data_IF_185494282529
#
_entry.id   IF_185494282529
#
_cell.length_a   1.000
_cell.length_b   1.000
_cell.length_c   1.000
_cell.angle_alpha   90.00
_cell.angle_beta   90.00
_cell.angle_gamma   90.00
#
_symmetry.space_group_name_H-M   'P 1'
#
loop_
_entity.id
_entity.type
_entity.pdbx_description
1 polymer ?
#
# COMPACT_ATOMS: atom_id res chain seq x y z
N UNK A 1 9.14 17.58 10.33
CA UNK A 1 7.87 17.77 9.90
C UNK A 1 6.90 18.00 10.57
N UNK A 2 5.82 19.08 10.02
CA UNK A 2 4.75 18.74 10.91
C UNK A 2 3.81 17.75 10.79
N UNK A 3 2.62 17.49 11.23
CA UNK A 3 1.17 16.32 11.39
C UNK A 3 1.10 16.34 9.77
N UNK A 4 0.58 17.67 9.07
CA UNK A 4 0.40 17.73 8.04
C UNK A 4 0.93 17.32 7.09
N UNK A 5 2.20 17.77 6.93
CA UNK A 5 3.38 17.42 6.03
C UNK A 5 3.85 15.46 6.53
N UNK A 6 3.58 15.09 7.41
CA UNK A 6 3.39 13.61 7.47
C UNK A 6 2.49 12.80 6.94
N UNK A 7 1.18 13.10 7.03
CA UNK A 7 0.04 12.64 6.36
C UNK A 7 0.06 13.00 4.85
N UNK A 8 0.63 14.36 3.93
CA UNK A 8 1.00 14.63 2.68
C UNK A 8 1.64 13.37 2.37
N UNK A 9 2.93 13.16 2.75
CA UNK A 9 4.51 12.38 2.72
C UNK A 9 3.62 10.90 2.41
N UNK A 10 3.01 10.28 3.67
CA UNK A 10 2.36 9.09 3.23
C UNK A 10 1.80 8.78 2.19
N UNK A 11 0.67 10.22 2.03
CA UNK A 11 -0.45 10.16 0.95
C UNK A 11 0.24 9.52 -0.53
N UNK A 12 1.73 10.90 -0.63
CA UNK A 12 2.08 10.55 -1.86
C UNK A 12 2.75 9.07 -2.46
N UNK A 13 3.22 8.91 -0.98
CA UNK A 13 3.63 7.25 -0.81
C UNK A 13 2.89 6.03 -1.67
N UNK A 14 1.69 6.25 -1.08
CA UNK A 14 0.74 5.65 -1.61
C UNK A 14 0.49 5.75 -3.07
N UNK A 15 0.31 6.75 -3.32
CA UNK A 15 0.20 7.35 -4.96
C UNK A 15 1.09 6.73 -5.75
N UNK A 16 2.72 6.32 -5.26
CA UNK A 16 4.04 5.84 -6.07
C UNK A 16 3.13 4.42 -5.60
N UNK A 17 3.18 3.69 -4.69
CA UNK A 17 2.91 2.38 -4.73
C UNK A 17 1.85 1.90 -5.11
N UNK A 18 0.32 2.60 -5.62
CA UNK A 18 -0.25 2.29 -6.52
C UNK A 18 -0.29 2.10 -7.75
N UNK A 19 0.69 3.08 -8.15
CA UNK A 19 0.98 3.44 -9.96
C UNK A 19 2.32 1.79 -10.03
N UNK A 20 3.13 1.83 -8.92
CA UNK A 20 3.99 0.58 -9.01
C UNK A 20 3.49 -0.67 -8.91
N UNK A 21 1.81 -0.90 -8.28
CA UNK A 21 1.81 -2.17 -8.42
C UNK A 21 0.54 -2.13 -9.10
N UNK A 22 -0.21 -0.93 -9.78
CA UNK A 22 -0.76 -1.50 -11.23
C UNK A 22 0.41 -1.92 -12.35
N UNK A 23 1.64 -1.55 -12.47
CA UNK A 23 2.62 -2.05 -13.56
C UNK A 23 2.76 -3.88 -13.44
N UNK A 24 2.97 -3.90 -11.78
CA UNK A 24 3.23 -5.28 -11.41
C UNK A 24 2.10 -6.14 -11.59
N UNK A 25 0.64 -5.52 -11.21
CA UNK A 25 -0.57 -6.40 -12.20
C UNK A 25 -0.64 -6.77 -13.35
N UNK A 26 -0.05 -5.88 -14.34
CA UNK A 26 0.38 -5.91 -15.63
C UNK A 26 1.37 -6.92 -15.95
N UNK A 27 2.47 -6.69 -15.66
CA UNK A 27 4.12 -7.34 -15.79
C UNK A 27 3.41 -8.97 -15.51
N UNK A 28 2.02 -9.04 -14.17
CA UNK A 28 1.58 -10.42 -13.88
C UNK A 28 0.67 -11.39 -15.03
N UNK A 29 -0.28 -10.24 -14.97
CA UNK A 29 -1.24 -10.78 -15.94
C UNK A 29 -1.17 -10.85 -17.28
N UNK A 30 -0.12 -10.89 -17.52
CA UNK A 30 0.69 -10.90 -19.26
C UNK A 30 -0.09 -9.82 -20.07
N UNK A 31 0.54 -9.63 -21.48
CA UNK A 31 0.33 -8.99 -22.46
C UNK A 31 -1.25 -8.62 -22.91
N UNK A 32 -2.24 -9.03 -22.61
CA UNK A 32 -3.79 -9.28 -22.79
C UNK A 32 -4.77 -7.99 -22.96
N UNK A 33 -5.83 -7.65 -23.73
CA UNK A 33 -6.59 -6.54 -23.29
C UNK A 33 -7.48 -6.62 -21.69
N UNK A 34 -7.84 -7.72 -21.57
CA UNK A 34 -8.38 -8.02 -20.10
C UNK A 34 -7.35 -7.66 -19.17
N UNK A 35 -6.52 -8.18 -19.18
CA UNK A 35 -4.94 -7.90 -17.78
C UNK A 35 -4.53 -6.80 -18.38
N UNK A 36 -4.73 -5.67 -18.80
CA UNK A 36 -4.73 -4.86 -19.39
C UNK A 36 -5.48 -3.63 -18.42
N UNK A 37 -6.61 -3.93 -18.61
CA UNK A 37 -7.97 -3.48 -17.90
C UNK A 37 -8.13 -3.29 -17.23
N UNK A 38 -7.67 -5.02 -16.23
CA UNK A 38 -8.13 -4.75 -15.29
C UNK A 38 -6.79 -4.52 -14.56
N UNK A 39 -5.43 -4.59 -14.67
CA UNK A 39 -4.60 -3.63 -14.19
C UNK A 39 -4.96 -1.91 -13.73
N UNK A 40 -5.49 -1.63 -15.06
CA UNK A 40 -5.87 -0.33 -14.84
C UNK A 40 -6.94 0.21 -14.44
N UNK A 41 -7.98 -0.82 -13.83
CA UNK A 41 -8.99 -0.67 -13.24
C UNK A 41 -8.60 -0.47 -11.55
N UNK A 42 -8.14 -1.48 -11.37
CA UNK A 42 -7.13 -1.60 -9.87
C UNK A 42 -6.43 -0.29 -9.76
N UNK A 43 -5.63 0.24 -10.32
CA UNK A 43 -5.12 0.87 -10.56
C UNK A 43 -5.63 2.75 -9.70
N UNK A 44 -6.54 2.86 -10.69
CA UNK A 44 -7.41 3.56 -10.72
C UNK A 44 -8.22 3.53 -9.25
N UNK A 45 -8.96 2.26 -8.83
CA UNK A 45 -9.65 2.61 -7.67
C UNK A 45 -8.31 2.84 -6.31
N UNK A 46 -7.43 2.28 -6.67
CA UNK A 46 -6.06 2.46 -5.60
C UNK A 46 -6.28 3.64 -5.49
N UNK A 47 -5.67 4.58 -6.45
CA UNK A 47 -5.74 6.09 -6.76
C UNK A 47 -6.66 6.94 -6.42
N UNK A 48 -8.17 6.56 -6.20
CA UNK A 48 -8.99 6.97 -6.25
C UNK A 48 -9.12 6.98 -4.26
N UNK A 49 -9.05 5.83 -3.83
CA UNK A 49 -8.97 5.42 -2.83
C UNK A 49 -8.02 6.12 -1.87
N UNK A 50 -6.95 6.15 -2.16
CA UNK A 50 -5.03 6.79 -1.39
C UNK A 50 -5.97 8.41 -1.17
N UNK A 51 -6.63 8.91 -2.74
CA UNK A 51 -7.08 10.43 -2.62
C UNK A 51 -8.03 10.70 -1.28
N UNK A 52 -9.20 9.92 -1.57
CA UNK A 52 -10.41 9.91 -0.99
C UNK A 52 -9.83 9.74 0.54
N UNK A 53 -9.09 8.99 1.31
CA UNK A 53 -8.61 8.91 2.52
C UNK A 53 -7.41 9.71 2.95
N UNK A 54 -7.06 9.87 1.88
CA UNK A 54 -5.66 11.34 2.47
C UNK A 54 -6.43 13.13 2.53
N UNK A 55 -7.20 12.97 1.91
CA UNK A 55 -8.22 14.06 2.26
C UNK A 55 -9.33 13.95 3.38
N UNK A 56 -9.23 12.52 3.90
CA UNK A 56 -10.38 13.02 5.05
C UNK A 56 -9.18 12.93 6.39
N UNK A 57 -7.98 12.78 6.37
CA UNK A 57 -7.01 12.55 7.07
C UNK A 57 -6.51 14.27 7.29
N UNK A 58 -6.71 14.58 6.21
CA UNK A 58 -6.39 16.07 6.18
C UNK A 58 -7.63 16.93 6.68
N UNK A 59 -8.45 16.56 6.60
CA UNK A 59 -9.88 17.19 7.04
C UNK A 59 -9.76 16.69 8.56
N UNK A 60 -9.20 16.34 9.39
CA UNK A 60 -9.00 15.74 10.85
C UNK A 60 -9.95 14.21 11.27
N UNK A 61 -10.22 13.96 9.99
CA UNK A 61 -11.18 12.81 10.49
C UNK A 61 -10.27 11.27 11.07
N UNK A 62 -10.80 11.77 13.02
CA UNK A 62 -10.83 10.47 13.69
C UNK A 62 -10.77 8.93 13.65
N UNK A 63 -11.93 8.83 12.94
CA UNK A 63 -12.53 7.39 12.57
C UNK A 63 -11.85 6.80 11.29
N UNK A 64 -11.31 8.02 10.25
CA UNK A 64 -10.95 7.54 8.98
C UNK A 64 -9.36 7.00 9.54
N UNK A 65 -8.72 7.67 10.50
CA UNK A 65 -7.28 7.53 11.25
C UNK A 65 -7.54 5.62 11.89
N UNK A 66 -8.34 6.01 12.87
CA UNK A 66 -8.51 5.16 13.02
C UNK A 66 -9.08 3.63 12.37
N UNK A 67 -9.70 3.65 11.42
CA UNK A 67 -9.79 2.80 10.35
C UNK A 67 -8.75 2.45 9.23
N UNK A 68 -7.82 3.38 9.02
CA UNK A 68 -6.62 3.14 8.34
C UNK A 68 -5.50 2.26 9.44
N UNK A 69 -5.20 3.05 10.63
CA UNK A 69 -4.89 1.83 11.65
C UNK A 69 -5.22 0.64 11.46
N UNK A 70 -6.06 0.50 11.61
CA UNK A 70 -6.75 -1.67 12.07
C UNK A 70 -6.48 -1.83 10.23
N UNK A 71 -6.87 -1.36 9.06
CA UNK A 71 -6.36 -1.71 7.90
C UNK A 71 -5.11 -2.22 7.49
N UNK A 72 -4.33 -1.12 8.04
CA UNK A 72 -3.16 -1.40 7.97
C UNK A 72 -2.28 -2.57 8.85
N UNK A 73 -2.74 -2.66 9.81
CA UNK A 73 -2.02 -3.98 10.49
C UNK A 73 -2.71 -5.22 10.29
N UNK A 74 -3.58 -5.11 9.73
CA UNK A 74 -4.52 -6.29 9.05
C UNK A 74 -3.15 -6.40 7.90
N UNK A 75 -3.21 -5.78 7.43
CA UNK A 75 -2.04 -5.70 5.74
C UNK A 75 -0.97 -5.86 6.56
N UNK A 76 -0.33 -5.38 6.85
CA UNK A 76 1.21 -5.70 7.86
C UNK A 76 1.19 -6.73 8.13
N UNK A 77 0.34 -7.75 8.95
CA UNK A 77 0.36 -9.36 8.74
C UNK A 77 0.31 -10.12 7.58
N UNK A 78 -1.39 -10.03 6.87
CA UNK A 78 -1.46 -10.78 6.16
C UNK A 78 -0.32 -10.55 4.77
N UNK A 79 0.34 -9.55 4.66
CA UNK A 79 1.69 -9.10 3.30
C UNK A 79 3.17 -10.21 4.19
N UNK A 80 3.11 -9.89 5.35
CA UNK A 80 3.99 -10.22 5.97
C UNK A 80 4.01 -11.84 6.12
N UNK A 81 2.64 -12.12 5.61
CA UNK A 81 2.93 -13.89 5.82
C UNK A 81 3.07 -14.16 4.24
N UNK A 82 2.12 -13.67 3.61
CA UNK A 82 2.42 -13.79 1.68
C UNK A 82 3.76 -13.52 1.47
N UNK A 83 4.37 -12.43 2.16
CA UNK A 83 5.86 -12.45 1.78
C UNK A 83 6.87 -13.70 2.29
N UNK A 84 6.69 -14.22 3.09
CA UNK A 84 7.09 -15.50 3.45
C UNK A 84 6.84 -17.02 3.27
N UNK A 85 5.98 -16.79 1.87
CA UNK A 85 5.08 -17.99 1.65
C UNK A 85 5.75 -17.68 -0.28
N UNK A 86 6.01 -16.33 -1.09
CA UNK A 86 6.39 -16.46 -2.21
C UNK A 86 7.85 -16.63 -1.61
N UNK A 87 8.49 -16.19 -0.65
CA UNK A 87 9.72 -16.28 -0.12
C UNK A 87 10.40 -18.08 -0.28
N UNK A 88 9.36 -18.39 -0.17
CA UNK A 88 10.20 -19.95 0.31
C UNK A 88 9.75 -20.67 -1.11
N UNK A 89 9.19 -20.24 -1.79
CA UNK A 89 8.73 -20.52 -3.91
C UNK A 89 9.90 -19.88 -4.17
N UNK A 90 10.03 -19.12 -4.00
CA UNK A 90 11.60 -18.21 -4.87
C UNK A 90 13.03 -19.18 -4.63
N UNK A 91 12.78 -19.39 -3.23
CA UNK A 91 14.24 -20.28 -2.91
C UNK A 91 14.44 -21.65 -3.50
N UNK A 92 13.26 -22.21 -3.84
CA UNK A 92 12.88 -23.82 -4.10
C UNK A 92 12.84 -23.52 -6.04
N UNK A 93 12.64 -22.49 -6.44
CA UNK A 93 11.76 -22.58 -8.20
C UNK A 93 12.84 -21.52 -8.75
N UNK A 94 13.96 -20.22 -8.39
CA UNK A 94 14.39 -19.12 -8.26
C UNK A 94 13.73 -18.56 -10.26
N UNK A 95 12.69 -18.24 -10.11
CA UNK A 95 12.28 -17.20 -11.13
C UNK A 95 11.75 -15.94 -10.91
N UNK A 96 11.79 -14.75 -11.80
CA UNK A 96 12.09 -13.76 -11.91
C UNK A 96 10.33 -13.52 -11.57
N UNK A 97 8.89 -13.91 -11.71
CA UNK A 97 8.13 -13.83 -11.29
C UNK A 97 7.70 -13.73 -10.13
N UNK A 98 8.40 -14.94 -9.03
CA UNK A 98 8.40 -14.64 -7.73
C UNK A 98 9.56 -14.10 -7.34
N UNK A 99 10.48 -13.35 -7.71
CA UNK A 99 11.04 -12.50 -7.52
C UNK A 99 10.46 -11.13 -7.49
N UNK A 100 10.08 -10.89 -8.31
CA UNK A 100 8.75 -9.59 -8.89
C UNK A 100 8.00 -9.38 -7.54
N UNK A 101 6.96 -10.63 -7.45
CA UNK A 101 6.03 -10.93 -6.23
C UNK A 101 6.97 -10.61 -4.84
N UNK A 102 7.99 -10.94 -4.86
CA UNK A 102 8.74 -11.12 -3.43
C UNK A 102 8.99 -9.27 -3.21
N UNK A 103 9.40 -8.70 -4.41
CA UNK A 103 9.72 -7.39 -3.98
C UNK A 103 8.20 -6.21 -4.01
N UNK A 104 7.00 -6.84 -4.23
CA UNK A 104 5.76 -6.26 -4.28
C UNK A 104 5.58 -6.58 -3.25
N UNK A 105 5.12 -8.01 -2.54
CA UNK A 105 5.05 -8.12 -1.03
C UNK A 105 5.80 -7.47 -0.12
N UNK A 106 7.54 -7.24 0.00
CA UNK A 106 7.90 -6.35 0.76
C UNK A 106 7.53 -5.06 0.64
N UNK A 107 7.62 -4.22 -0.57
CA UNK A 107 6.88 -2.83 -0.92
C UNK A 107 5.49 -3.23 0.45
N UNK A 108 4.63 -3.93 -0.48
CA UNK A 108 3.46 -3.93 0.46
C UNK A 108 3.71 -3.78 2.23
N UNK A 109 4.36 -4.37 2.36
CA UNK A 109 4.18 -4.50 4.00
C UNK A 109 5.01 -3.03 4.29
N UNK A 110 6.06 -2.71 3.76
CA UNK A 110 6.75 -1.35 4.01
C UNK A 110 5.81 -0.34 4.50
N UNK A 111 5.06 -0.57 3.34
CA UNK A 111 3.61 0.69 3.06
C UNK A 111 2.77 0.64 4.33
N UNK A 112 2.62 -0.36 4.52
CA UNK A 112 2.00 -0.66 5.59
C UNK A 112 2.23 -0.60 7.12
N UNK A 113 3.57 -0.71 7.47
CA UNK A 113 4.15 -0.41 8.52
C UNK A 113 4.42 0.99 8.62
N UNK A 114 4.79 1.48 7.64
CA UNK A 114 5.15 2.95 7.68
C UNK A 114 4.05 4.02 7.65
N UNK A 115 2.48 3.23 7.20
CA UNK A 115 1.35 3.62 7.91
C UNK A 115 0.92 3.79 9.03
N UNK A 116 0.94 2.72 9.67
CA UNK A 116 1.18 2.50 11.28
C UNK A 116 2.01 3.39 11.90
N UNK A 117 3.61 3.38 11.81
CA UNK A 117 4.45 4.38 12.32
C UNK A 117 3.49 5.97 12.12
N UNK A 118 3.39 6.14 11.21
CA UNK A 118 2.96 7.62 10.70
C UNK A 118 1.08 7.90 11.27
N UNK A 119 0.33 6.70 11.49
CA UNK A 119 -1.14 6.78 11.80
C UNK A 119 -0.80 7.07 13.28
N UNK A 120 0.02 5.93 13.87
CA UNK A 120 0.01 6.51 15.30
C UNK A 120 1.37 7.29 16.10
N UNK A 121 1.77 8.44 15.53
CA UNK A 121 2.87 9.43 15.57
C UNK A 121 1.73 10.21 16.71
N UNK A 122 2.80 11.08 17.48
CA UNK A 122 1.54 11.82 18.88
C UNK A 122 1.15 12.93 18.11
N UNK A 123 2.05 13.38 16.82
CA UNK A 123 1.99 14.42 16.28
C UNK A 123 0.63 14.48 15.49
N UNK A 124 0.44 13.29 14.60
CA UNK A 124 -0.39 12.93 14.10
C UNK A 124 -1.73 12.63 14.74
N UNK A 125 -1.65 11.95 16.03
CA UNK A 125 -2.88 12.28 16.99
C UNK A 125 -3.25 13.30 17.45
N UNK A 126 -2.43 14.12 18.16
CA UNK A 126 -2.77 15.54 18.32
C UNK A 126 -3.00 16.14 17.58
N UNK A 127 -3.29 16.15 16.19
CA UNK A 127 -3.40 16.91 14.75
C UNK A 127 -4.93 16.61 14.21
N UNK A 128 -5.33 15.12 14.41
CA UNK A 128 -6.77 14.63 14.09
C UNK A 128 -7.50 14.23 15.07
N UNK A 129 -6.84 14.46 16.00
CA UNK A 129 -7.61 13.56 17.54
C UNK A 129 -6.99 11.78 18.08
#
# INVERSE_FOLDING_TARGET
MSAREKIENLTNSWYGFALFGGLFSFLQGGFGLFSALGAMGSTLLSLFLTYFFGRRLLAKGSITRLFLIVVSALGLVAWSYGAYGIGRAFINAWSFKLLFGLVYAAASVHMNFKSLRVLTDAQVKSYVG
#
